data_IF_852146232765
#
_entry.id   IF_852146232765
#
_cell.length_a   1.000
_cell.length_b   1.000
_cell.length_c   1.000
_cell.angle_alpha   90.00
_cell.angle_beta   90.00
_cell.angle_gamma   90.00
#
_symmetry.space_group_name_H-M   'P 1'
#
loop_
_entity.id
_entity.type
_entity.pdbx_description
1 polymer ?
#
# COMPACT_ATOMS: atom_id res chain seq x y z
N UNK A 1 7.57 16.55 -9.65
CA UNK A 1 8.93 15.92 -9.68
C UNK A 1 9.66 15.60 -10.74
N UNK A 2 9.34 15.20 -11.88
CA UNK A 2 10.34 15.32 -12.95
C UNK A 2 11.59 16.39 -13.16
N UNK A 3 11.60 17.56 -12.71
CA UNK A 3 12.48 18.13 -13.26
C UNK A 3 13.44 18.87 -11.57
N UNK A 4 13.19 18.25 -10.91
CA UNK A 4 14.21 18.51 -9.62
C UNK A 4 16.08 19.19 -10.15
N UNK A 5 16.62 20.09 -9.74
CA UNK A 5 17.62 20.25 -9.60
C UNK A 5 18.06 20.31 -8.70
N UNK A 6 19.37 19.28 -7.60
CA UNK A 6 20.09 18.30 -8.62
C UNK A 6 18.83 17.17 -8.88
N UNK A 7 19.12 16.00 -10.17
CA UNK A 7 18.03 15.28 -9.95
C UNK A 7 17.52 14.54 -9.08
N UNK A 8 16.21 13.76 -8.94
CA UNK A 8 16.21 12.52 -8.20
C UNK A 8 16.22 11.42 -8.75
N UNK A 9 16.99 10.41 -8.56
CA UNK A 9 17.30 8.98 -9.15
C UNK A 9 16.52 8.23 -8.03
N UNK A 10 15.92 7.47 -8.37
CA UNK A 10 15.39 6.36 -7.32
C UNK A 10 16.15 5.07 -7.36
N UNK A 11 16.76 4.68 -6.07
CA UNK A 11 17.16 3.48 -5.52
C UNK A 11 16.60 2.45 -5.23
N UNK A 12 15.43 2.62 -4.75
CA UNK A 12 13.95 1.55 -4.12
C UNK A 12 12.65 2.45 -4.17
N UNK A 13 11.65 1.59 -4.32
CA UNK A 13 10.48 1.69 -4.18
C UNK A 13 9.60 0.26 -3.97
N UNK A 14 8.88 0.19 -3.15
CA UNK A 14 8.40 -1.28 -2.33
C UNK A 14 7.10 -0.88 -1.88
N UNK A 15 5.68 -1.50 -1.77
CA UNK A 15 4.76 -2.02 -0.78
C UNK A 15 5.79 -3.03 0.21
N UNK A 16 5.73 -2.45 1.22
CA UNK A 16 6.42 -3.25 2.57
C UNK A 16 5.26 -4.29 3.61
N UNK A 17 5.79 -5.66 4.35
CA UNK A 17 3.87 -5.11 5.42
C UNK A 17 5.07 -4.90 6.64
N UNK A 18 4.19 -4.22 7.22
CA UNK A 18 4.72 -3.39 8.76
C UNK A 18 5.35 -4.44 9.65
N UNK A 19 5.35 -5.65 9.35
CA UNK A 19 5.16 -6.65 10.34
C UNK A 19 6.76 -7.05 10.20
N UNK A 20 7.36 -7.54 9.26
CA UNK A 20 8.42 -8.38 8.63
C UNK A 20 8.98 -7.55 7.65
N UNK A 21 8.69 -6.43 6.39
CA UNK A 21 9.23 -6.15 5.84
C UNK A 21 9.41 -6.48 4.15
N UNK A 22 8.12 -7.39 4.38
CA UNK A 22 8.50 -8.13 3.42
C UNK A 22 7.79 -7.64 1.82
N UNK A 23 8.51 -7.43 0.91
CA UNK A 23 7.30 -6.91 -0.22
C UNK A 23 6.30 -8.01 -0.42
N UNK A 24 5.37 -6.43 -0.69
CA UNK A 24 3.96 -7.35 -1.05
C UNK A 24 3.60 -7.12 -2.57
N UNK A 25 3.30 -8.61 -3.17
CA UNK A 25 3.45 -8.62 -4.56
C UNK A 25 2.01 -6.97 -5.50
N UNK A 26 2.91 -6.77 -6.29
CA UNK A 26 1.63 -5.84 -6.56
C UNK A 26 0.55 -6.69 -7.56
N UNK A 27 0.45 -7.80 -7.30
CA UNK A 27 -0.59 -8.83 -8.20
C UNK A 27 -1.57 -8.91 -7.08
N UNK A 28 -2.74 -9.04 -7.18
CA UNK A 28 -3.50 -9.10 -5.88
C UNK A 28 -3.56 -10.87 -5.67
N UNK A 29 -3.06 -11.86 -5.02
CA UNK A 29 -3.36 -12.84 -4.88
C UNK A 29 -4.61 -13.68 -5.33
N UNK A 30 -3.96 -14.71 -6.74
CA UNK A 30 -5.03 -15.39 -7.59
C UNK A 30 -6.30 -16.01 -6.62
N UNK A 31 -7.03 -15.40 -6.76
CA UNK A 31 -8.35 -15.96 -6.20
C UNK A 31 -8.04 -16.28 -4.47
N UNK A 32 -7.94 -15.39 -3.77
CA UNK A 32 -8.59 -16.32 -2.78
C UNK A 32 -10.06 -16.12 -2.66
N UNK A 33 -10.42 -17.18 -3.04
CA UNK A 33 -11.80 -17.39 -3.22
C UNK A 33 -12.93 -16.83 -2.13
N UNK A 34 -13.44 -15.54 -2.56
CA UNK A 34 -14.37 -14.99 -2.07
C UNK A 34 -15.36 -15.53 -2.14
N UNK A 35 -15.46 -16.07 -0.80
CA UNK A 35 -16.70 -16.75 -0.58
C UNK A 35 -17.18 -15.75 0.06
N UNK A 36 -18.77 -15.51 -0.48
CA UNK A 36 -19.48 -13.49 -0.03
C UNK A 36 -19.41 -13.62 1.22
N UNK A 37 -18.91 -14.20 2.41
CA UNK A 37 -18.88 -14.64 3.75
C UNK A 37 -17.12 -13.67 4.16
N UNK A 38 -16.47 -13.55 3.01
CA UNK A 38 -14.79 -13.29 3.37
C UNK A 38 -14.90 -11.33 2.78
N UNK A 39 -14.04 -10.86 4.39
CA UNK A 39 -14.25 -8.98 4.27
C UNK A 39 -12.96 -9.75 3.33
N UNK A 40 -12.63 -8.03 2.68
CA UNK A 40 -11.36 -8.09 2.05
C UNK A 40 -10.33 -7.66 2.98
N UNK A 41 -9.44 -8.67 2.87
CA UNK A 41 -8.09 -8.28 3.97
C UNK A 41 -7.73 -7.08 3.79
N UNK A 42 -7.73 -5.67 4.26
CA UNK A 42 -7.22 -4.37 4.39
C UNK A 42 -6.40 -4.51 5.20
N UNK A 43 -5.25 -4.80 4.70
CA UNK A 43 -3.43 -5.23 4.82
C UNK A 43 -3.09 -3.64 5.04
N UNK A 44 -2.87 -3.40 5.92
CA UNK A 44 -1.90 -2.46 6.68
C UNK A 44 -0.69 -2.72 5.56
N UNK A 45 0.21 -1.39 4.98
CA UNK A 45 1.23 -1.65 4.05
C UNK A 45 1.81 -0.20 4.09
N UNK A 46 3.31 -0.25 4.21
CA UNK A 46 4.29 0.84 4.45
C UNK A 46 4.65 0.88 3.14
N UNK A 47 5.03 2.42 2.15
CA UNK A 47 5.39 2.52 1.20
C UNK A 47 7.14 2.62 1.96
N UNK A 48 7.89 2.14 1.38
CA UNK A 48 9.18 2.40 1.31
C UNK A 48 9.91 3.04 0.11
N UNK A 49 10.37 4.03 0.19
CA UNK A 49 11.46 4.27 -0.80
C UNK A 49 12.86 5.13 -0.38
N UNK A 50 13.64 4.72 -1.14
CA UNK A 50 15.06 5.24 -1.03
C UNK A 50 15.46 5.72 -2.50
N UNK A 51 16.06 7.20 -2.39
CA UNK A 51 16.05 8.13 -3.58
C UNK A 51 17.57 9.04 -3.20
N UNK A 52 18.31 9.15 -4.29
CA UNK A 52 19.30 9.91 -4.21
C UNK A 52 19.00 11.19 -4.88
N UNK A 53 19.54 12.05 -4.07
CA UNK A 53 19.09 13.69 -4.91
C UNK A 53 20.70 14.05 -4.85
N UNK A 54 21.30 14.50 -5.82
CA UNK A 54 22.72 14.74 -5.78
C UNK A 54 23.36 13.48 -5.48
N UNK A 55 24.52 13.59 -4.57
CA UNK A 55 25.54 12.87 -3.74
C UNK A 55 24.72 11.75 -2.41
N UNK A 56 23.60 13.14 -2.35
CA UNK A 56 23.26 12.08 -1.03
C UNK A 56 21.73 10.99 -1.32
N UNK A 57 21.73 10.46 -0.12
CA UNK A 57 20.49 9.50 -0.29
C UNK A 57 19.73 9.56 1.11
N UNK A 58 18.20 9.66 0.23
CA UNK A 58 17.43 10.37 1.19
C UNK A 58 16.49 8.30 1.29
N UNK A 59 16.17 8.50 2.70
CA UNK A 59 15.43 7.32 3.21
C UNK A 59 13.91 8.21 3.46
N UNK A 60 12.85 7.13 2.60
CA UNK A 60 11.14 7.74 3.63
C UNK A 60 10.46 6.32 3.51
N UNK A 61 9.60 6.02 5.05
CA UNK A 61 8.44 5.59 4.85
C UNK A 61 7.13 5.67 5.31
N UNK A 62 6.69 5.88 4.58
CA UNK A 62 5.08 6.18 4.69
C UNK A 62 4.04 4.84 4.87
N UNK A 63 3.33 5.05 6.26
CA UNK A 63 2.43 4.16 6.88
C UNK A 63 0.80 4.12 5.42
N UNK A 64 0.68 3.15 4.90
CA UNK A 64 -0.76 3.78 4.28
C UNK A 64 -1.77 3.16 5.05
N UNK A 65 -3.03 3.76 5.19
CA UNK A 65 -4.60 3.52 5.41
C UNK A 65 -4.82 2.64 4.60
N UNK A 66 -5.61 1.55 5.04
CA UNK A 66 -6.38 0.48 4.22
C UNK A 66 -6.78 1.78 3.15
N UNK A 67 -7.70 1.42 2.00
CA UNK A 67 -8.79 2.22 1.11
C UNK A 67 -10.26 2.10 1.58
N UNK A 68 -10.66 3.33 2.01
CA UNK A 68 -12.32 2.82 2.21
C UNK A 68 -12.90 2.30 1.03
N UNK A 69 -13.66 1.34 1.94
CA UNK A 69 -13.94 0.16 0.90
C UNK A 69 -14.76 0.60 0.25
N UNK A 70 -15.96 0.66 -0.81
CA UNK A 70 -17.16 0.49 -0.86
C UNK A 70 -18.13 0.59 0.46
N UNK A 71 -18.73 0.99 0.67
CA UNK A 71 -19.46 1.42 2.17
C UNK A 71 -20.32 0.27 1.80
N UNK A 72 -20.24 -0.97 2.43
CA UNK A 72 -21.16 -1.90 2.65
C UNK A 72 -22.49 -1.36 3.11
N UNK A 73 -23.58 -1.45 1.68
CA UNK A 73 -24.97 -1.20 1.41
C UNK A 73 -25.67 -2.02 3.32
N UNK A 74 -25.74 -1.30 4.03
CA UNK A 74 -26.82 -1.33 5.13
C UNK A 74 -27.52 -2.86 5.33
N UNK A 75 -27.13 -3.97 5.84
CA UNK A 75 -27.63 -5.51 5.54
C UNK A 75 -29.33 -5.26 5.92
N UNK A 76 -29.52 -6.10 4.23
CA UNK A 76 -31.02 -5.76 4.25
C UNK A 76 -32.18 -6.29 5.48
N UNK A 77 -32.54 -5.88 6.59
CA UNK A 77 -33.07 -6.66 7.96
C UNK A 77 -32.73 -5.18 8.70
N UNK A 78 -31.76 -4.42 9.34
CA UNK A 78 -31.93 -3.25 10.22
C UNK A 78 -32.78 -2.75 10.29
N UNK A 79 -34.03 -3.23 11.19
CA UNK A 79 -35.01 -2.17 11.89
C UNK A 79 -34.76 -1.18 12.48
N UNK A 80 -35.62 0.19 12.52
CA UNK A 80 -35.09 1.06 12.92
C UNK A 80 -34.85 1.12 14.61
#
# INVERSE_FOLDING_TARGET
AAHAVPPVVLDYLALVDPTDFTEIPDTPPAQATATADTPPVRSEAVLAVAARVGATRLIDNLPLAPAPGPAHPPAPGARP
#
